data_IF_987722658274
#
_entry.id   IF_987722658274
#
_cell.length_a   1.000
_cell.length_b   1.000
_cell.length_c   1.000
_cell.angle_alpha   90.00
_cell.angle_beta   90.00
_cell.angle_gamma   90.00
#
_symmetry.space_group_name_H-M   'P 1'
#
loop_
_entity.id
_entity.type
_entity.pdbx_description
1 polymer ?
#
# COMPACT_ATOMS: atom_id res chain seq x y z
N UNK A 1 2.62 46.72 -32.28
CA UNK A 1 3.01 45.52 -32.56
C UNK A 1 3.01 44.14 -31.49
N UNK A 2 3.03 44.56 -30.36
CA UNK A 2 3.40 43.49 -28.82
C UNK A 2 2.13 42.78 -28.76
N UNK A 3 1.04 43.11 -28.66
CA UNK A 3 0.09 42.75 -28.18
C UNK A 3 -0.87 41.47 -29.24
N UNK A 4 -0.50 41.39 -30.91
CA UNK A 4 -0.69 40.26 -31.29
C UNK A 4 0.10 39.01 -31.15
N UNK A 5 1.14 39.10 -30.49
CA UNK A 5 2.73 38.16 -30.10
C UNK A 5 1.59 37.24 -28.53
N UNK A 6 0.91 38.25 -27.67
CA UNK A 6 0.80 37.32 -26.76
C UNK A 6 -0.55 36.94 -26.68
N UNK A 7 -1.20 37.21 -27.45
CA UNK A 7 -2.60 36.12 -27.21
C UNK A 7 -2.38 34.68 -27.77
N UNK A 8 -1.39 34.37 -28.68
CA UNK A 8 -1.21 32.85 -28.87
C UNK A 8 -0.84 32.34 -27.80
N UNK A 9 0.09 32.68 -26.55
CA UNK A 9 0.80 32.34 -25.38
C UNK A 9 -0.38 31.93 -24.85
N UNK A 10 -1.25 33.08 -24.46
CA UNK A 10 -2.36 33.50 -23.64
C UNK A 10 -3.35 32.23 -23.57
N UNK A 11 -3.59 31.92 -24.95
CA UNK A 11 -4.55 31.34 -25.83
C UNK A 11 -4.06 29.44 -25.44
N UNK A 12 -2.97 29.32 -25.39
CA UNK A 12 -2.19 27.77 -25.33
C UNK A 12 -1.81 27.72 -23.61
N UNK A 13 -1.73 28.52 -23.16
CA UNK A 13 -1.61 28.66 -21.15
C UNK A 13 -2.99 28.13 -21.27
N UNK A 14 -4.10 28.98 -21.42
CA UNK A 14 -5.17 28.41 -21.41
C UNK A 14 -5.92 26.99 -21.31
N UNK A 15 -5.13 26.96 -22.87
CA UNK A 15 -5.34 25.38 -23.16
C UNK A 15 -5.06 24.46 -22.22
N UNK A 16 -3.55 24.77 -21.94
CA UNK A 16 -2.81 23.69 -20.87
C UNK A 16 -3.63 23.77 -19.86
N UNK A 17 -4.02 24.64 -18.80
CA UNK A 17 -4.81 24.44 -17.84
C UNK A 17 -6.29 23.87 -17.28
N UNK A 18 -6.50 24.06 -18.38
CA UNK A 18 -8.42 23.40 -18.54
C UNK A 18 -8.00 21.65 -19.18
N UNK A 19 -6.65 21.43 -19.60
CA UNK A 19 -6.58 19.71 -19.97
C UNK A 19 -6.01 19.09 -19.04
N UNK A 20 -5.29 19.48 -18.07
CA UNK A 20 -4.48 19.32 -17.23
C UNK A 20 -5.32 18.11 -15.83
N UNK A 21 -6.35 18.61 -16.02
CA UNK A 21 -7.00 17.62 -14.89
C UNK A 21 -8.06 16.83 -15.31
N UNK A 22 -8.06 16.75 -16.47
CA UNK A 22 -8.84 15.62 -17.84
C UNK A 22 -8.05 14.51 -17.70
N UNK A 23 -6.59 14.79 -17.93
CA UNK A 23 -5.08 13.57 -18.27
C UNK A 23 -5.09 12.91 -16.87
N UNK A 24 -5.75 12.87 -15.57
CA UNK A 24 -5.53 12.14 -14.25
C UNK A 24 -6.24 10.85 -14.88
N UNK A 25 -5.31 10.10 -15.89
CA UNK A 25 -5.78 8.60 -15.96
C UNK A 25 -5.81 7.77 -15.02
N UNK A 26 -6.80 7.53 -13.91
CA UNK A 26 -6.50 6.55 -13.30
C UNK A 26 -6.64 4.81 -13.56
N UNK A 27 -5.32 4.38 -13.64
CA UNK A 27 -4.80 3.29 -13.88
C UNK A 27 -5.98 2.24 -13.63
N UNK A 28 -6.34 2.20 -14.46
CA UNK A 28 -7.77 0.63 -14.43
C UNK A 28 -6.54 -0.24 -14.53
N UNK A 29 -5.76 -1.10 -13.60
CA UNK A 29 -5.55 -2.48 -13.32
C UNK A 29 -6.44 -3.24 -13.70
N UNK A 30 -6.03 -3.98 -14.95
CA UNK A 30 -6.78 -5.21 -15.52
C UNK A 30 -6.13 -6.62 -15.06
N UNK A 31 -5.30 -6.37 -14.28
CA UNK A 31 -4.58 -8.00 -13.99
C UNK A 31 -5.82 -8.61 -13.10
N UNK A 32 -6.17 -10.08 -13.40
CA UNK A 32 -6.97 -10.74 -12.40
C UNK A 32 -5.85 -10.77 -11.26
N UNK A 33 -6.93 -10.71 -10.12
CA UNK A 33 -6.19 -10.80 -8.51
C UNK A 33 -7.10 -11.63 -8.48
N UNK A 34 -6.15 -13.02 -8.11
CA UNK A 34 -6.06 -14.24 -7.43
C UNK A 34 -6.40 -13.92 -5.96
N UNK A 35 -7.52 -14.65 -5.55
CA UNK A 35 -8.12 -14.94 -3.83
C UNK A 35 -6.77 -15.03 -3.19
N UNK A 36 -6.11 -14.70 -2.23
CA UNK A 36 -5.24 -15.16 -1.53
C UNK A 36 -5.56 -15.88 -0.44
N UNK A 37 -5.29 -17.40 -0.23
CA UNK A 37 -5.52 -18.12 1.33
C UNK A 37 -4.98 -17.62 1.99
N UNK A 38 -5.13 -17.10 3.05
CA UNK A 38 -4.90 -16.84 4.45
C UNK A 38 -3.48 -17.89 4.81
N UNK A 39 -4.14 -19.07 5.20
CA UNK A 39 -3.88 -20.06 5.74
C UNK A 39 -2.26 -20.54 4.79
N UNK A 40 -2.22 -20.67 3.84
CA UNK A 40 -1.63 -20.69 2.09
C UNK A 40 0.18 -19.47 2.74
N UNK A 41 -1.11 -18.31 2.72
CA UNK A 41 0.64 -17.40 2.98
C UNK A 41 1.00 -17.66 4.17
N UNK A 42 0.09 -18.32 5.15
CA UNK A 42 1.37 -18.37 6.35
C UNK A 42 2.32 -19.27 6.27
N UNK A 43 1.77 -20.71 5.78
CA UNK A 43 2.62 -21.92 5.62
C UNK A 43 3.77 -21.61 4.98
N UNK A 44 3.44 -20.86 3.86
CA UNK A 44 4.56 -20.42 2.60
C UNK A 44 5.26 -18.88 2.82
N UNK A 45 4.83 -18.19 3.38
CA UNK A 45 5.54 -17.05 3.23
C UNK A 45 6.56 -15.92 4.78
N UNK A 46 7.20 -16.82 4.82
CA UNK A 46 7.76 -16.17 6.43
C UNK A 46 8.12 -14.51 6.79
N UNK A 47 8.16 -13.94 5.27
CA UNK A 47 8.34 -12.53 5.32
C UNK A 47 7.65 -12.21 4.09
N UNK A 48 7.04 -10.90 4.39
CA UNK A 48 6.02 -10.22 3.51
C UNK A 48 6.56 -8.57 3.03
N UNK A 49 6.80 -7.87 2.12
CA UNK A 49 7.32 -6.63 1.67
C UNK A 49 5.58 -5.95 1.17
N UNK A 50 4.94 -5.02 1.75
CA UNK A 50 4.10 -4.29 1.13
C UNK A 50 4.73 -3.03 0.76
N UNK A 51 4.15 -2.26 -0.81
CA UNK A 51 4.53 -1.27 -1.13
C UNK A 51 3.21 -0.47 -1.62
N UNK A 52 2.86 0.48 -0.92
CA UNK A 52 1.82 1.19 -1.41
C UNK A 52 2.78 2.83 -1.32
N UNK A 53 1.95 4.14 -1.77
CA UNK A 53 1.52 5.05 -1.53
C UNK A 53 0.74 5.30 -0.64
N UNK A 54 0.23 5.04 0.38
CA UNK A 54 -0.35 5.53 1.45
C UNK A 54 -1.41 6.46 1.99
N UNK A 55 -0.44 7.82 1.68
CA UNK A 55 -0.71 9.00 2.00
C UNK A 55 -0.77 9.84 0.92
N UNK A 56 -0.85 9.73 -0.47
CA UNK A 56 -1.02 9.96 -1.77
C UNK A 56 -0.06 11.02 -2.17
N UNK A 57 1.08 11.22 -1.20
CA UNK A 57 1.99 11.78 -1.59
C UNK A 57 3.09 11.85 -3.29
N UNK A 58 2.72 10.54 -3.80
CA UNK A 58 3.55 10.35 -4.83
C UNK A 58 4.68 9.59 -4.69
N UNK A 59 5.38 9.38 -3.54
CA UNK A 59 6.53 8.78 -2.88
C UNK A 59 5.79 7.25 -2.44
N UNK A 60 6.77 6.08 -2.20
CA UNK A 60 6.16 4.95 -2.29
C UNK A 60 6.38 4.62 -1.02
N UNK A 61 5.69 4.24 0.45
CA UNK A 61 5.77 3.36 1.21
C UNK A 61 6.53 2.47 1.37
N UNK A 62 6.95 1.45 2.36
CA UNK A 62 7.38 0.26 2.38
C UNK A 62 7.12 -0.58 3.88
N UNK A 63 6.26 -1.21 3.82
CA UNK A 63 5.97 -1.63 5.05
C UNK A 63 6.67 -3.32 4.96
N UNK A 64 7.62 -3.20 5.93
CA UNK A 64 8.54 -5.10 5.95
C UNK A 64 7.47 -5.48 7.10
N UNK A 65 7.35 -7.03 6.86
CA UNK A 65 7.07 -7.95 7.91
C UNK A 65 7.74 -9.46 7.98
N UNK A 66 7.96 -9.78 9.25
CA UNK A 66 8.32 -10.97 9.52
C UNK A 66 8.39 -12.02 10.51
N UNK A 67 7.77 -13.34 10.06
CA UNK A 67 6.94 -13.98 11.25
C UNK A 67 7.79 -14.62 12.21
N UNK A 68 7.40 -14.29 13.27
CA UNK A 68 8.25 -14.91 14.55
C UNK A 68 8.02 -16.02 15.17
N UNK A 69 6.43 -16.30 15.56
CA UNK A 69 5.62 -17.73 16.14
C UNK A 69 4.59 -18.14 15.41
N UNK A 70 4.75 -19.20 14.51
CA UNK A 70 3.91 -19.87 13.54
C UNK A 70 3.47 -21.06 14.10
N UNK A 71 2.00 -21.32 14.46
CA UNK A 71 1.46 -22.30 14.80
C UNK A 71 0.78 -23.03 13.81
N UNK A 72 1.26 -23.56 13.56
CA UNK A 72 0.62 -24.98 12.08
C UNK A 72 -0.61 -25.37 12.09
N UNK A 73 -0.94 -26.11 13.42
CA UNK A 73 -2.19 -26.63 13.69
C UNK A 73 -3.20 -25.33 14.04
N UNK A 74 -2.80 -23.95 14.59
CA UNK A 74 -4.00 -23.65 14.61
C UNK A 74 -3.85 -22.14 13.01
N UNK A 75 -3.69 -22.27 12.76
CA UNK A 75 -2.33 -21.88 11.56
C UNK A 75 -2.84 -20.02 12.03
N UNK A 76 -2.05 -20.16 13.47
CA UNK A 76 -1.99 -18.55 13.48
C UNK A 76 -0.49 -18.18 13.90
N UNK A 77 -0.25 -17.01 13.16
CA UNK A 77 1.31 -16.80 13.35
C UNK A 77 1.51 -15.34 14.36
N UNK A 78 2.62 -14.90 14.93
CA UNK A 78 3.10 -13.12 15.39
C UNK A 78 3.52 -12.92 14.15
N UNK A 79 3.29 -11.99 14.01
CA UNK A 79 4.58 -10.84 12.42
C UNK A 79 4.31 -10.04 13.51
N UNK A 80 5.92 -9.42 13.12
CA UNK A 80 6.61 -8.34 13.68
C UNK A 80 6.96 -7.20 12.51
N UNK A 81 6.29 -6.28 12.53
CA UNK A 81 6.24 -4.98 11.56
C UNK A 81 7.17 -4.00 11.59
N UNK A 82 8.20 -3.93 11.02
CA UNK A 82 8.89 -2.26 11.07
C UNK A 82 8.27 -1.50 9.91
N UNK A 83 8.42 -0.82 10.87
CA UNK A 83 8.27 0.85 10.49
C UNK A 83 8.87 1.83 9.98
N UNK A 84 9.20 2.35 9.51
CA UNK A 84 10.01 3.37 9.38
C UNK A 84 9.70 4.63 9.09
N UNK A 85 9.66 5.74 10.56
CA UNK A 85 9.43 7.19 10.19
C UNK A 85 9.63 8.29 8.87
N UNK A 86 9.29 9.55 8.74
CA UNK A 86 9.77 10.23 8.13
C UNK A 86 11.09 10.38 8.35
N UNK A 87 12.01 10.28 9.70
CA UNK A 87 13.32 10.34 9.94
C UNK A 87 13.96 8.77 9.90
N UNK A 88 13.75 8.13 8.56
CA UNK A 88 14.54 7.06 8.75
C UNK A 88 14.18 5.73 9.89
N UNK A 89 13.37 6.80 11.43
CA UNK A 89 13.98 5.63 12.58
C UNK A 89 13.07 4.15 12.47
N UNK A 90 13.30 3.09 12.83
CA UNK A 90 12.73 2.22 12.50
C UNK A 90 11.35 1.77 14.04
N UNK A 91 9.97 1.67 14.00
CA UNK A 91 9.27 1.47 14.95
C UNK A 91 9.18 -0.09 14.55
N UNK A 92 8.94 -0.78 15.64
CA UNK A 92 8.43 -2.00 15.71
C UNK A 92 6.75 -2.60 16.54
N UNK A 93 6.28 -3.07 15.68
CA UNK A 93 4.99 -3.25 16.21
C UNK A 93 5.07 -5.10 15.49
N UNK A 94 3.74 -5.69 17.04
CA UNK A 94 3.71 -6.90 16.79
C UNK A 94 2.40 -7.44 16.87
N UNK A 95 2.03 -8.09 15.64
CA UNK A 95 0.35 -8.67 15.71
C UNK A 95 0.53 -10.10 15.45
N UNK A 96 -0.54 -10.52 16.61
CA UNK A 96 -1.13 -11.93 16.17
C UNK A 96 -2.00 -12.17 14.97
N UNK A 97 -1.75 -12.62 13.74
CA UNK A 97 -2.60 -12.85 13.00
C UNK A 97 -3.04 -14.24 12.57
N UNK A 98 -4.48 -14.60 12.52
CA UNK A 98 -5.50 -15.32 12.42
C UNK A 98 -6.31 -15.37 10.72
N UNK A 99 -6.29 -16.79 10.11
CA UNK A 99 -7.56 -16.72 8.80
C UNK A 99 -8.85 -15.76 9.62
N UNK A 100 -9.61 -15.52 8.67
CA UNK A 100 -10.80 -14.98 8.96
C UNK A 100 -11.97 -15.78 8.54
N UNK A 101 -12.99 -15.19 8.34
CA UNK A 101 -14.12 -16.44 8.36
C UNK A 101 -14.38 -16.80 6.29
N UNK A 102 -13.44 -15.66 5.71
CA UNK A 102 -13.33 -15.53 4.67
C UNK A 102 -11.65 -15.91 4.56
N UNK A 103 -11.77 -16.50 2.97
CA UNK A 103 -10.36 -16.77 2.79
C UNK A 103 -9.17 -16.14 2.13
N UNK A 104 -9.14 -14.61 2.20
CA UNK A 104 -8.77 -14.01 2.27
C UNK A 104 -8.74 -12.45 3.26
N UNK A 105 -9.39 -13.64 3.89
CA UNK A 105 -9.65 -12.13 5.61
C UNK A 105 -8.38 -12.65 6.51
N UNK A 106 -8.02 -11.77 7.40
CA UNK A 106 -6.79 -11.58 8.11
C UNK A 106 -7.66 -11.38 9.52
N UNK A 107 -7.57 -11.74 10.70
CA UNK A 107 -7.97 -11.71 12.21
C UNK A 107 -6.46 -10.51 13.01
N UNK A 108 -6.50 -9.61 13.14
CA UNK A 108 -5.25 -9.18 13.41
C UNK A 108 -5.62 -8.24 15.14
N UNK A 109 -4.96 -9.12 15.93
CA UNK A 109 -4.41 -8.04 17.28
C UNK A 109 -3.39 -8.27 17.94
N UNK A 110 -3.29 -6.85 18.12
CA UNK A 110 -1.80 -6.49 18.60
C UNK A 110 -1.59 -6.78 19.72
N UNK A 111 -0.54 -7.81 19.89
CA UNK A 111 0.10 -8.86 20.77
C UNK A 111 0.00 -7.83 22.16
N UNK A 112 0.76 -6.09 21.99
CA UNK A 112 0.76 -5.89 23.13
C UNK A 112 -0.42 -5.04 23.78
N UNK A 113 -1.79 -5.18 23.24
CA UNK A 113 -2.89 -4.63 23.50
C UNK A 113 -3.51 -5.80 24.37
N UNK A 114 -3.79 -5.47 25.71
CA UNK A 114 -4.86 -6.46 26.46
C UNK A 114 -6.49 -6.72 25.99
#
# INVERSE_FOLDING_TARGET
MEQVFRLPFIVLGTLCLTIAPVLTGKGKHHLKHDTADAKAVFDNFASAIAIFDVDKDGDLDCLSTVRLDYDKNASTAIYFWTLKNLNGHAQNISFQVAPGPALNQFLVKDKNSD
#
